data_IF_423537062147
#
_entry.id   IF_423537062147
#
_cell.length_a   1.000
_cell.length_b   1.000
_cell.length_c   1.000
_cell.angle_alpha   90.00
_cell.angle_beta   90.00
_cell.angle_gamma   90.00
#
_symmetry.space_group_name_H-M   'P 1'
#
loop_
_entity.id
_entity.type
_entity.pdbx_description
1 polymer ?
#
# COMPACT_ATOMS: atom_id res chain seq x y z
N UNK A 1 -20.04 25.26 -11.67
CA UNK A 1 -19.37 24.46 -12.93
C UNK A 1 -18.43 23.43 -12.03
N UNK A 2 -17.53 23.65 -10.96
CA UNK A 2 -16.87 22.50 -10.34
C UNK A 2 -17.95 21.51 -9.92
N UNK A 3 -18.81 21.58 -9.97
CA UNK A 3 -19.84 19.99 -9.38
C UNK A 3 -19.69 18.81 -10.50
N UNK A 4 -19.93 19.78 -11.91
CA UNK A 4 -20.19 19.13 -12.49
C UNK A 4 -19.32 18.43 -13.29
N UNK A 5 -17.99 18.82 -13.35
CA UNK A 5 -16.44 18.29 -13.00
C UNK A 5 -16.64 16.97 -12.31
N UNK A 6 -16.71 17.41 -10.99
CA UNK A 6 -16.55 16.19 -10.23
C UNK A 6 -17.72 14.60 -10.29
N UNK A 7 -18.58 15.41 -11.07
CA UNK A 7 -19.64 14.17 -11.54
C UNK A 7 -19.46 13.56 -12.69
N UNK A 8 -18.62 14.57 -13.48
CA UNK A 8 -17.98 14.07 -14.73
C UNK A 8 -16.84 12.56 -14.78
N UNK A 9 -16.30 12.87 -13.50
CA UNK A 9 -14.86 12.18 -13.55
C UNK A 9 -15.32 10.91 -12.53
N UNK A 10 -16.43 11.10 -11.66
CA UNK A 10 -17.05 10.10 -11.39
C UNK A 10 -18.10 8.61 -12.22
N UNK A 11 -18.52 9.37 -13.23
CA UNK A 11 -19.39 8.78 -13.95
C UNK A 11 -18.19 7.60 -15.02
N UNK A 12 -17.23 8.71 -15.21
CA UNK A 12 -15.76 7.93 -16.49
C UNK A 12 -15.47 7.02 -15.22
N UNK A 13 -15.20 7.39 -14.21
CA UNK A 13 -14.29 6.01 -13.04
C UNK A 13 -15.69 4.37 -13.07
N UNK A 14 -17.11 4.75 -13.27
CA UNK A 14 -17.45 4.04 -13.17
C UNK A 14 -17.41 3.35 -14.45
N UNK A 15 -17.56 3.94 -15.45
CA UNK A 15 -17.49 3.30 -17.11
C UNK A 15 -16.50 2.22 -17.04
N UNK A 16 -15.22 2.29 -16.39
CA UNK A 16 -13.79 1.62 -16.94
C UNK A 16 -13.92 0.60 -16.23
N UNK A 17 -14.79 -0.38 -15.44
CA UNK A 17 -15.03 -1.42 -15.09
C UNK A 17 -14.47 -2.92 -16.11
N UNK A 18 -13.41 -3.00 -16.10
CA UNK A 18 -13.24 -4.08 -17.23
C UNK A 18 -13.76 -4.98 -16.96
N UNK A 19 -14.75 -5.80 -17.99
CA UNK A 19 -15.36 -6.91 -17.48
C UNK A 19 -14.50 -8.38 -17.28
N UNK A 20 -14.34 -8.81 -15.92
CA UNK A 20 -13.34 -9.79 -15.78
C UNK A 20 -13.80 -11.06 -16.51
N UNK A 21 -13.35 -11.17 -17.57
CA UNK A 21 -13.85 -12.98 -18.13
C UNK A 21 -13.34 -13.74 -17.29
N UNK A 22 -14.58 -14.49 -16.69
CA UNK A 22 -14.50 -15.00 -15.90
C UNK A 22 -14.00 -17.03 -16.54
N UNK A 23 -13.62 -16.87 -17.24
CA UNK A 23 -12.57 -18.39 -17.79
C UNK A 23 -11.87 -18.74 -16.90
N UNK A 24 -12.60 -20.15 -16.24
CA UNK A 24 -11.49 -20.91 -15.20
C UNK A 24 -10.14 -20.64 -15.45
N UNK A 25 -9.27 -20.31 -14.05
CA UNK A 25 -8.11 -20.09 -13.96
C UNK A 25 -7.45 -21.32 -13.96
N UNK A 26 -6.21 -21.66 -14.30
CA UNK A 26 -5.28 -22.94 -13.96
C UNK A 26 -3.87 -22.60 -13.49
N UNK A 27 -3.17 -23.17 -13.23
CA UNK A 27 -2.01 -22.91 -12.50
C UNK A 27 -0.55 -23.21 -13.49
N UNK A 28 0.25 -22.04 -13.50
CA UNK A 28 1.17 -22.10 -14.74
C UNK A 28 2.62 -23.29 -13.79
N UNK A 29 3.61 -23.64 -14.60
CA UNK A 29 4.22 -24.42 -13.73
C UNK A 29 5.09 -24.32 -12.44
N UNK A 30 4.94 -22.34 -12.45
CA UNK A 30 5.25 -21.98 -11.28
C UNK A 30 4.29 -21.64 -10.15
N UNK A 31 3.68 -21.97 -10.47
CA UNK A 31 2.29 -22.23 -9.38
C UNK A 31 1.48 -20.92 -9.62
N UNK A 32 1.50 -20.12 -11.17
CA UNK A 32 1.59 -18.64 -11.37
C UNK A 32 -0.58 -18.92 -11.23
N UNK A 33 -1.29 -18.05 -11.60
CA UNK A 33 -2.99 -18.11 -12.16
C UNK A 33 -2.50 -17.88 -13.25
N UNK A 34 -3.55 -18.67 -14.30
CA UNK A 34 -2.91 -18.68 -15.53
C UNK A 34 -4.33 -18.63 -16.41
N UNK A 35 -5.16 -18.61 -17.49
CA UNK A 35 -5.80 -18.99 -17.91
C UNK A 35 -5.91 -20.39 -18.75
N UNK A 36 -6.88 -21.00 -18.25
CA UNK A 36 -7.14 -22.70 -18.36
C UNK A 36 -7.07 -23.01 -20.23
N UNK A 37 -6.07 -23.39 -20.86
CA UNK A 37 -6.18 -23.93 -22.08
C UNK A 37 -5.04 -22.90 -22.69
N UNK A 38 -4.03 -22.66 -22.50
CA UNK A 38 -3.65 -21.48 -23.38
C UNK A 38 -1.79 -22.09 -23.21
N UNK A 39 -0.93 -22.10 -23.75
CA UNK A 39 0.21 -22.74 -23.41
C UNK A 39 0.92 -22.86 -22.05
N UNK A 40 1.46 -23.35 -21.66
CA UNK A 40 1.70 -23.55 -20.28
C UNK A 40 1.13 -23.92 -19.02
N UNK A 41 -0.23 -23.18 -19.16
CA UNK A 41 -1.41 -23.69 -18.30
C UNK A 41 -1.23 -25.38 -17.76
N UNK A 42 -1.32 -25.75 -16.92
CA UNK A 42 -1.13 -26.89 -16.03
C UNK A 42 -3.02 -27.99 -15.62
N UNK A 43 -3.20 -28.92 -15.71
CA UNK A 43 -4.50 -29.48 -15.95
C UNK A 43 -5.08 -28.73 -14.60
N UNK A 44 -6.13 -28.94 -14.69
CA UNK A 44 -6.96 -28.82 -13.08
C UNK A 44 -6.46 -29.73 -12.15
N UNK A 45 -6.21 -29.19 -10.77
CA UNK A 45 -6.63 -30.47 -10.04
C UNK A 45 -4.74 -30.30 -9.88
N UNK A 46 -3.97 -29.59 -10.86
CA UNK A 46 -2.40 -29.81 -10.70
C UNK A 46 -2.02 -28.46 -9.62
N UNK A 47 -0.94 -28.88 -8.86
CA UNK A 47 -0.70 -27.91 -8.01
C UNK A 47 0.65 -27.37 -8.07
N UNK A 48 1.86 -26.89 -8.11
CA UNK A 48 2.90 -26.16 -8.08
C UNK A 48 3.76 -26.77 -6.08
N UNK A 49 4.28 -27.38 -6.13
CA UNK A 49 5.32 -27.53 -4.88
C UNK A 49 5.18 -26.62 -3.66
N UNK A 50 5.15 -26.91 -2.92
CA UNK A 50 5.82 -25.47 -1.81
C UNK A 50 7.06 -25.13 -1.97
N UNK A 51 7.64 -25.61 -2.51
CA UNK A 51 9.22 -24.80 -2.83
C UNK A 51 9.46 -23.83 -3.98
N UNK A 52 8.34 -24.30 -5.22
CA UNK A 52 8.16 -23.54 -6.16
C UNK A 52 7.37 -22.08 -5.71
N UNK A 53 6.03 -22.53 -5.12
CA UNK A 53 5.28 -21.22 -4.51
C UNK A 53 6.54 -20.27 -3.64
N UNK A 54 7.06 -20.88 -2.64
CA UNK A 54 7.81 -19.96 -2.41
C UNK A 54 9.05 -19.42 -2.93
N UNK A 55 9.80 -19.98 -4.29
CA UNK A 55 10.54 -19.05 -4.49
C UNK A 55 10.27 -18.04 -5.81
N UNK A 56 8.79 -18.35 -6.30
CA UNK A 56 8.22 -17.21 -6.61
C UNK A 56 7.52 -15.95 -5.97
N UNK A 57 7.17 -16.11 -4.72
CA UNK A 57 7.42 -14.98 -3.52
C UNK A 57 8.07 -14.49 -3.23
N UNK A 58 9.37 -15.13 -3.49
CA UNK A 58 10.93 -14.27 -3.03
C UNK A 58 11.39 -13.56 -4.35
N UNK A 59 11.29 -14.10 -5.60
CA UNK A 59 11.39 -13.48 -6.86
C UNK A 59 10.17 -12.22 -7.32
N UNK A 60 9.05 -12.41 -6.82
CA UNK A 60 8.07 -11.38 -7.31
C UNK A 60 8.32 -10.15 -6.66
N UNK A 61 8.95 -9.12 -6.96
CA UNK A 61 9.19 -8.51 -5.78
C UNK A 61 7.63 -7.64 -6.04
N UNK A 62 7.52 -6.64 -4.82
CA UNK A 62 5.99 -6.16 -5.02
C UNK A 62 5.91 -5.43 -6.06
N UNK A 63 4.59 -5.62 -6.62
CA UNK A 63 4.50 -4.81 -7.91
C UNK A 63 3.94 -3.57 -7.39
N UNK A 64 4.45 -2.56 -7.38
CA UNK A 64 4.22 -0.94 -7.02
C UNK A 64 3.59 -0.41 -8.39
N UNK A 65 2.51 -0.41 -8.25
CA UNK A 65 1.55 0.66 -8.90
C UNK A 65 1.75 1.89 -8.74
N UNK A 66 1.74 2.90 -9.60
CA UNK A 66 2.42 3.97 -10.27
C UNK A 66 1.73 4.87 -8.64
N UNK A 67 0.08 4.92 -8.72
CA UNK A 67 -0.64 4.78 -7.86
C UNK A 67 -0.49 4.57 -6.47
N UNK A 68 0.24 3.47 -6.04
CA UNK A 68 0.93 2.79 -4.44
C UNK A 68 2.07 4.17 -4.39
N UNK A 69 2.72 4.16 -5.19
CA UNK A 69 4.33 4.79 -5.45
C UNK A 69 3.86 6.44 -4.83
N UNK A 70 2.60 7.42 -5.86
CA UNK A 70 2.20 8.41 -5.27
C UNK A 70 1.74 8.39 -3.99
N UNK A 71 1.28 7.28 -3.37
CA UNK A 71 0.31 7.46 -2.27
C UNK A 71 1.36 7.58 -1.04
N UNK A 72 2.74 6.30 -1.38
CA UNK A 72 3.69 6.43 0.03
C UNK A 72 4.64 7.85 -0.16
N UNK A 73 4.83 8.89 -1.65
CA UNK A 73 5.13 9.78 -1.26
C UNK A 73 4.89 10.29 -0.81
N UNK A 74 2.95 11.01 -0.69
CA UNK A 74 2.34 11.32 -0.36
C UNK A 74 2.30 11.40 1.50
N UNK A 75 2.41 10.35 1.71
CA UNK A 75 2.29 9.60 3.19
C UNK A 75 3.71 9.72 3.91
N UNK A 76 4.62 9.80 2.97
CA UNK A 76 6.21 10.33 3.37
C UNK A 76 6.25 11.75 3.83
N UNK A 77 6.33 12.45 2.61
CA UNK A 77 6.12 14.05 2.92
C UNK A 77 4.94 14.47 3.92
N UNK A 78 3.74 14.30 4.22
CA UNK A 78 3.22 14.31 4.89
C UNK A 78 3.86 13.67 6.38
N UNK A 79 4.00 12.82 7.03
CA UNK A 79 4.72 12.51 8.12
C UNK A 79 5.73 13.31 8.05
N UNK A 80 6.82 13.47 7.34
CA UNK A 80 8.00 14.32 7.81
C UNK A 80 7.41 15.71 7.83
N UNK A 81 6.56 16.15 6.99
CA UNK A 81 5.93 17.54 7.29
C UNK A 81 5.10 17.67 9.05
N UNK A 82 4.67 16.76 9.22
CA UNK A 82 4.46 16.28 10.92
C UNK A 82 5.41 16.52 11.75
N UNK A 83 6.51 16.16 11.38
CA UNK A 83 7.57 15.87 12.30
C UNK A 83 8.50 17.10 12.48
N UNK A 84 8.44 17.90 11.26
CA UNK A 84 8.91 19.15 11.34
C UNK A 84 8.19 20.38 11.87
N UNK A 85 6.86 20.28 11.64
CA UNK A 85 6.37 21.05 12.29
C UNK A 85 6.10 21.01 14.06
N UNK A 86 6.57 19.48 14.75
CA UNK A 86 6.68 19.37 15.88
C UNK A 86 7.27 20.41 16.35
N UNK A 87 6.98 21.12 18.03
CA UNK A 87 7.78 22.25 18.47
C UNK A 87 9.22 21.40 19.34
N UNK A 88 9.74 22.39 19.21
CA UNK A 88 11.38 21.78 20.09
C UNK A 88 10.69 21.16 21.39
N UNK A 89 11.20 20.08 21.08
CA UNK A 89 10.32 19.39 22.67
C UNK A 89 11.89 19.94 23.59
N UNK A 90 12.18 20.98 24.17
CA UNK A 90 12.96 21.15 25.38
C UNK A 90 13.11 20.61 26.57
N UNK A 91 12.63 18.76 26.07
CA UNK A 91 12.58 18.50 27.21
C UNK A 91 13.96 17.39 27.54
N UNK A 92 15.46 17.80 26.98
CA UNK A 92 16.56 16.99 27.17
C UNK A 92 17.14 17.78 27.78
N UNK A 93 16.93 18.65 28.72
CA UNK A 93 17.80 19.39 29.93
C UNK A 93 17.44 18.72 30.78
N UNK A 94 18.67 18.23 31.59
CA UNK A 94 18.40 17.69 32.54
C UNK A 94 17.70 18.50 33.83
N UNK A 95 17.29 19.28 33.77
CA UNK A 95 16.57 20.45 34.64
C UNK A 95 14.88 20.83 34.48
N UNK A 96 13.79 20.59 33.72
CA UNK A 96 13.11 21.15 33.60
C UNK A 96 11.69 20.02 33.84
N UNK A 97 12.11 19.17 34.67
CA UNK A 97 10.66 18.14 34.92
C UNK A 97 10.67 18.57 36.49
N UNK A 98 10.60 19.68 37.32
CA UNK A 98 10.60 20.05 38.65
C UNK A 98 10.80 21.81 39.00
N UNK A 99 10.61 22.59 38.61
CA UNK A 99 10.38 24.18 39.60
C UNK A 99 9.30 24.71 39.82
N UNK A 100 8.26 24.05 40.67
CA UNK A 100 7.54 24.38 41.28
C UNK A 100 6.98 24.28 42.36
N UNK A 101 7.91 24.45 43.27
CA UNK A 101 8.25 24.07 44.57
C UNK A 101 9.14 25.75 45.37
N UNK A 102 9.23 26.69 45.23
CA UNK A 102 9.72 27.59 45.56
C UNK A 102 9.09 29.27 45.92
N UNK A 103 7.72 29.19 46.54
CA UNK A 103 7.06 29.97 46.62
C UNK A 103 6.32 30.05 47.92
N UNK A 104 6.87 30.17 49.28
CA UNK A 104 5.79 29.77 50.05
C UNK A 104 7.01 30.62 51.41
N UNK A 105 6.51 32.11 51.39
CA UNK A 105 6.70 32.97 51.98
C UNK A 105 6.27 32.67 53.39
N UNK A 106 7.02 32.56 54.98
CA UNK A 106 6.85 32.93 55.57
C UNK A 106 8.48 32.55 56.74
#
# INVERSE_FOLDING_TARGET
MRAFVFAALAAAATLAVHPATAAPTCQDRTGGAIKCGVPGAMPVGWTASPAAQFERRMHEGPDLSVEAQWSLIGLLVGLFGLIASMPKFDGWGAGDWGREEEDGED
#
